data_IF_889305659190
#
_entry.id   IF_889305659190
#
_cell.length_a   1.000
_cell.length_b   1.000
_cell.length_c   1.000
_cell.angle_alpha   90.00
_cell.angle_beta   90.00
_cell.angle_gamma   90.00
#
_symmetry.space_group_name_H-M   'P 1'
#
loop_
_entity.id
_entity.type
_entity.pdbx_description
1 polymer ?
#
# COMPACT_ATOMS: atom_id res chain seq x y z
N UNK A 1 -1.43 1.32 -14.63
CA UNK A 1 -1.29 0.73 -13.38
C UNK A 1 -0.20 -0.33 -12.83
N UNK A 2 -0.25 -1.37 -14.25
CA UNK A 2 1.24 -2.77 -13.95
C UNK A 2 2.62 -1.78 -13.99
N UNK A 3 2.54 -0.90 -14.80
CA UNK A 3 3.99 -0.06 -14.83
C UNK A 3 4.50 0.47 -13.89
N UNK A 4 3.12 1.39 -12.88
CA UNK A 4 3.70 2.25 -11.80
C UNK A 4 3.69 0.98 -10.58
N UNK A 5 3.38 -0.09 -10.58
CA UNK A 5 3.64 -0.77 -9.23
C UNK A 5 4.83 -1.54 -9.94
N UNK A 6 5.81 -1.07 -11.06
CA UNK A 6 6.85 -1.73 -10.85
C UNK A 6 7.30 -2.94 -11.74
N UNK A 7 6.11 -3.37 -12.90
CA UNK A 7 6.39 -4.14 -13.84
C UNK A 7 7.03 -3.66 -14.60
N UNK A 8 8.11 -4.09 -15.61
CA UNK A 8 8.91 -3.81 -16.67
C UNK A 8 8.39 -4.49 -17.55
N UNK A 9 7.50 -5.72 -17.95
CA UNK A 9 7.12 -5.80 -19.34
C UNK A 9 5.95 -6.13 -18.88
N UNK A 10 5.09 -6.52 -20.67
CA UNK A 10 3.92 -6.73 -20.38
C UNK A 10 4.04 -7.62 -21.47
N UNK A 11 3.30 -8.70 -21.43
CA UNK A 11 2.57 -9.96 -22.26
C UNK A 11 1.17 -9.91 -22.59
N UNK A 12 1.27 -9.50 -23.97
CA UNK A 12 -0.15 -9.28 -24.53
C UNK A 12 -0.79 -10.91 -24.63
N UNK A 13 -1.73 -11.13 -24.02
CA UNK A 13 -2.86 -12.66 -24.05
C UNK A 13 -3.81 -12.22 -24.51
N UNK A 14 -4.32 -12.67 -26.07
CA UNK A 14 -3.67 -13.05 -26.70
C UNK A 14 -3.31 -12.21 -27.82
N UNK A 15 -2.38 -12.86 -28.60
CA UNK A 15 -1.38 -11.36 -29.53
C UNK A 15 -1.96 -11.92 -30.76
N UNK A 16 -2.84 -13.22 -31.33
CA UNK A 16 -3.09 -13.11 -32.42
C UNK A 16 -4.67 -13.99 -32.34
N UNK A 17 -5.98 -13.44 -32.81
CA UNK A 17 -6.86 -13.99 -32.66
C UNK A 17 -7.03 -15.26 -32.75
N UNK A 18 -8.13 -15.91 -31.93
CA UNK A 18 -8.27 -17.48 -32.87
C UNK A 18 -9.85 -17.75 -32.25
N UNK A 19 -10.26 -19.09 -32.88
CA UNK A 19 -11.47 -19.69 -32.73
C UNK A 19 -12.31 -18.89 -31.08
N UNK A 20 -13.35 -18.63 -31.04
CA UNK A 20 -13.56 -17.54 -30.25
C UNK A 20 -13.07 -16.49 -29.10
N UNK A 21 -11.84 -16.30 -29.88
CA UNK A 21 -11.52 -15.02 -29.38
C UNK A 21 -11.02 -14.10 -30.27
N UNK A 22 -11.44 -12.65 -29.95
CA UNK A 22 -11.46 -11.22 -30.76
C UNK A 22 -10.93 -10.23 -30.08
N UNK A 23 -10.34 -9.49 -30.97
CA UNK A 23 -9.84 -8.51 -30.79
C UNK A 23 -8.24 -8.16 -30.16
N UNK A 24 -7.60 -9.50 -31.00
CA UNK A 24 -6.17 -9.40 -30.37
C UNK A 24 -5.20 -8.28 -31.30
N UNK A 25 -3.89 -7.92 -31.24
CA UNK A 25 -3.43 -7.30 -32.15
C UNK A 25 -3.31 -7.69 -33.32
N UNK A 26 -2.95 -9.30 -33.50
CA UNK A 26 -3.04 -9.43 -35.08
C UNK A 26 -4.33 -9.85 -34.94
N UNK A 27 -5.24 -10.15 -36.48
CA UNK A 27 -6.26 -11.19 -36.79
C UNK A 27 -5.96 -12.32 -37.26
N UNK A 28 -6.84 -13.23 -37.26
CA UNK A 28 -6.77 -14.98 -37.00
C UNK A 28 -6.01 -14.50 -38.93
N UNK A 29 -5.99 -13.99 -39.75
CA UNK A 29 -5.22 -13.80 -41.22
C UNK A 29 -4.10 -13.33 -41.49
N UNK A 30 -3.92 -12.54 -39.94
CA UNK A 30 -2.31 -11.65 -40.07
C UNK A 30 -2.46 -10.46 -39.94
N UNK A 31 -3.91 -9.67 -40.25
CA UNK A 31 -3.84 -8.61 -40.30
C UNK A 31 -3.60 -7.41 -39.32
N UNK A 32 -2.76 -6.60 -39.39
CA UNK A 32 -2.62 -5.62 -38.09
C UNK A 32 -3.35 -4.95 -37.53
N UNK A 33 -4.19 -5.33 -36.48
CA UNK A 33 -5.29 -4.38 -35.68
C UNK A 33 -4.95 -3.20 -35.19
N UNK A 34 -5.80 -2.22 -35.02
CA UNK A 34 -5.55 -0.79 -34.09
C UNK A 34 -4.47 -1.07 -32.59
N UNK A 35 -4.98 -2.22 -32.43
CA UNK A 35 -3.99 -3.20 -31.14
C UNK A 35 -3.06 -3.30 -30.78
N UNK A 36 -2.21 -3.68 -32.32
CA UNK A 36 -1.17 -3.37 -32.89
C UNK A 36 -0.42 -2.60 -32.50
N UNK A 37 -1.06 -1.17 -32.93
CA UNK A 37 -0.34 0.36 -33.04
C UNK A 37 -0.31 0.47 -31.72
N UNK A 38 -1.19 0.46 -30.74
CA UNK A 38 -1.03 0.70 -29.55
C UNK A 38 0.01 0.24 -28.88
N UNK A 39 -0.11 -1.22 -29.09
CA UNK A 39 1.27 -1.97 -28.45
C UNK A 39 2.45 -1.83 -28.38
N UNK A 40 2.63 -1.57 -30.37
CA UNK A 40 4.07 -1.59 -30.32
C UNK A 40 4.67 0.03 -30.61
N UNK A 41 3.32 1.31 -30.02
CA UNK A 41 3.86 2.36 -29.80
C UNK A 41 3.87 2.10 -28.35
N UNK A 42 3.56 1.97 -27.49
CA UNK A 42 3.94 1.49 -26.19
C UNK A 42 5.26 1.13 -25.91
N UNK A 43 5.61 0.18 -26.38
CA UNK A 43 6.89 -0.67 -26.31
C UNK A 43 8.04 -0.04 -26.63
N UNK A 44 7.94 0.62 -27.78
CA UNK A 44 8.43 1.97 -28.69
C UNK A 44 9.31 2.72 -27.34
N UNK A 45 8.13 3.47 -26.74
CA UNK A 45 8.30 4.96 -26.08
C UNK A 45 9.04 4.54 -24.96
N UNK A 46 8.74 2.83 -24.33
CA UNK A 46 9.11 2.80 -23.22
C UNK A 46 10.52 2.33 -22.78
N UNK A 47 11.02 1.32 -24.20
CA UNK A 47 12.44 1.85 -24.18
C UNK A 47 13.34 2.44 -24.38
N UNK A 48 12.67 3.81 -25.58
CA UNK A 48 13.37 5.22 -25.48
C UNK A 48 14.16 5.89 -24.34
N UNK A 49 13.05 5.39 -23.24
CA UNK A 49 13.88 6.20 -21.91
C UNK A 49 13.93 5.52 -21.06
N UNK A 50 14.43 4.17 -21.54
CA UNK A 50 15.29 2.92 -20.25
C UNK A 50 14.06 2.89 -19.30
N UNK A 51 13.15 2.74 -19.45
CA UNK A 51 11.73 2.22 -18.33
C UNK A 51 12.63 1.20 -17.89
N UNK A 52 13.33 0.02 -17.97
CA UNK A 52 13.44 -1.02 -17.44
C UNK A 52 14.53 -0.89 -16.47
N UNK A 53 15.52 0.44 -16.23
CA UNK A 53 16.43 1.42 -15.60
C UNK A 53 15.92 1.93 -14.21
N UNK A 54 14.44 2.22 -14.56
CA UNK A 54 13.80 2.89 -13.40
C UNK A 54 13.35 2.22 -12.03
N UNK A 55 13.31 2.69 -10.74
CA UNK A 55 12.46 1.93 -10.11
C UNK A 55 12.24 2.82 -8.83
N UNK A 56 11.33 2.43 -8.31
CA UNK A 56 10.83 2.97 -7.17
C UNK A 56 11.63 1.94 -5.57
N UNK A 57 11.82 3.19 -4.85
CA UNK A 57 12.34 2.79 -3.42
C UNK A 57 11.24 2.81 -2.25
N UNK A 58 10.19 1.93 -2.52
CA UNK A 58 9.25 2.25 -1.18
C UNK A 58 9.73 1.69 0.02
N UNK A 59 9.77 2.80 1.31
CA UNK A 59 9.97 2.55 2.67
C UNK A 59 9.47 1.89 3.76
N UNK A 60 8.01 1.46 3.05
CA UNK A 60 7.15 0.40 3.54
C UNK A 60 6.49 -0.37 2.94
N UNK A 61 6.64 -1.15 4.05
CA UNK A 61 6.06 -2.99 3.27
C UNK A 61 4.93 -3.25 3.55
N UNK A 62 3.93 -4.18 2.95
CA UNK A 62 3.28 -4.64 3.77
C UNK A 62 3.83 -6.60 3.82
N UNK A 63 3.76 -7.10 4.84
CA UNK A 63 4.35 -8.83 4.99
C UNK A 63 3.65 -9.53 4.92
N UNK A 64 2.92 -10.54 4.17
CA UNK A 64 1.86 -11.64 3.98
C UNK A 64 2.44 -12.47 4.72
N UNK A 65 1.74 -13.30 5.31
CA UNK A 65 1.81 -14.80 6.06
C UNK A 65 1.47 -15.92 4.92
N UNK A 66 2.37 -16.71 4.83
CA UNK A 66 1.71 -17.63 3.95
C UNK A 66 0.79 -18.48 4.13
N UNK A 67 1.16 -19.22 5.71
CA UNK A 67 -0.17 -20.07 6.41
C UNK A 67 -0.84 -19.45 6.33
N UNK A 68 -1.63 -18.07 6.62
CA UNK A 68 -2.42 -16.99 6.93
C UNK A 68 -3.65 -17.59 5.44
N UNK A 69 -2.99 -17.60 4.68
CA UNK A 69 -3.19 -17.03 3.26
C UNK A 69 -4.02 -18.49 3.30
N UNK A 70 -3.03 -19.76 3.33
CA UNK A 70 -3.61 -21.63 3.51
C UNK A 70 -4.79 -21.85 4.53
N UNK A 71 -4.10 -21.10 5.73
CA UNK A 71 -5.59 -21.54 6.44
C UNK A 71 -6.94 -20.43 6.22
N UNK A 72 -6.94 -19.58 5.25
CA UNK A 72 -8.09 -18.58 5.43
C UNK A 72 -9.09 -19.22 3.45
N UNK A 73 -8.33 -20.54 3.22
CA UNK A 73 -8.78 -21.02 2.05
C UNK A 73 -9.25 -22.62 2.38
N UNK A 74 -8.53 -22.77 3.81
CA UNK A 74 -9.63 -24.54 4.23
C UNK A 74 -10.36 -24.22 5.11
N UNK A 75 -11.15 -25.49 5.41
CA UNK A 75 -12.57 -24.90 6.31
C UNK A 75 -12.22 -26.16 7.41
N UNK A 76 -12.22 -25.48 8.53
CA UNK A 76 -12.40 -26.33 10.00
C UNK A 76 -13.22 -25.97 10.95
N UNK A 77 -13.81 -27.16 12.01
CA UNK A 77 -14.75 -27.17 12.72
C UNK A 77 -13.49 -25.55 14.07
N UNK A 78 -12.44 -26.19 14.01
CA UNK A 78 -11.56 -25.35 14.66
C UNK A 78 -10.71 -23.87 13.94
N UNK A 79 -11.93 -23.34 13.06
CA UNK A 79 -11.33 -22.25 12.35
C UNK A 79 -11.36 -21.16 13.05
N UNK A 80 -10.34 -19.97 12.48
CA UNK A 80 -10.03 -18.62 13.41
C UNK A 80 -11.25 -17.65 12.74
N UNK A 81 -12.41 -17.74 13.07
CA UNK A 81 -13.29 -17.16 12.71
C UNK A 81 -13.19 -15.63 12.58
N UNK A 82 -12.15 -14.83 12.86
CA UNK A 82 -11.60 -13.56 12.45
C UNK A 82 -11.03 -13.81 10.85
N UNK A 83 -10.01 -15.02 10.61
CA UNK A 83 -8.68 -14.99 9.92
C UNK A 83 -9.50 -14.60 8.31
N UNK A 84 -10.63 -15.25 7.76
CA UNK A 84 -10.93 -14.84 6.75
C UNK A 84 -11.24 -13.00 6.21
N UNK A 85 -12.09 -12.59 7.32
CA UNK A 85 -11.81 -10.96 7.69
C UNK A 85 -10.54 -10.63 7.42
N UNK A 86 -9.45 -10.80 8.45
CA UNK A 86 -7.96 -10.56 8.89
C UNK A 86 -7.62 -10.29 7.40
N UNK A 87 -6.98 -11.42 6.62
CA UNK A 87 -6.70 -11.37 5.40
C UNK A 87 -7.42 -11.29 4.50
N UNK A 88 -8.44 -11.17 4.05
CA UNK A 88 -9.23 -10.86 2.92
C UNK A 88 -9.73 -9.53 2.64
N UNK A 89 -9.74 -8.71 4.19
CA UNK A 89 -10.59 -7.45 4.09
C UNK A 89 -9.72 -5.95 4.89
N UNK A 90 -8.89 -6.72 5.86
CA UNK A 90 -7.89 -5.86 6.81
C UNK A 90 -6.81 -5.70 5.94
N UNK A 91 -5.93 -7.10 5.38
CA UNK A 91 -4.51 -6.89 4.67
C UNK A 91 -4.78 -5.90 3.53
N UNK A 92 -6.00 -6.76 2.35
CA UNK A 92 -6.24 -5.98 1.67
C UNK A 92 -6.39 -4.20 1.61
N UNK A 93 -7.48 -3.88 2.89
CA UNK A 93 -7.97 -2.74 2.91
C UNK A 93 -6.45 -1.79 3.43
N UNK A 94 -5.84 -2.60 4.31
CA UNK A 94 -4.66 -1.27 4.42
C UNK A 94 -3.48 -0.79 3.45
N UNK A 95 -3.63 -2.13 2.49
CA UNK A 95 -2.86 -2.06 1.51
C UNK A 95 -3.78 -0.64 0.40
N UNK A 96 -4.88 -0.50 0.10
CA UNK A 96 -5.81 0.42 -0.50
C UNK A 96 -5.47 1.75 0.16
N UNK A 97 -5.77 1.40 1.77
CA UNK A 97 -4.95 2.89 2.41
C UNK A 97 -3.97 3.48 1.85
N UNK A 98 -2.89 2.65 1.56
CA UNK A 98 -1.53 3.13 1.77
C UNK A 98 -1.48 3.64 0.25
N UNK A 99 -2.58 3.30 -0.79
CA UNK A 99 -2.68 3.79 -2.08
C UNK A 99 -3.71 5.03 -1.94
N UNK A 100 -4.61 5.11 -1.53
CA UNK A 100 -5.02 6.77 -1.25
C UNK A 100 -4.30 7.38 -0.43
N UNK A 101 -3.42 7.41 0.58
CA UNK A 101 -2.37 8.15 1.00
C UNK A 101 -1.51 8.46 0.02
N UNK A 102 -1.38 7.81 -1.22
CA UNK A 102 -0.25 8.10 -2.44
C UNK A 102 1.14 7.49 -1.53
N UNK A 103 1.12 6.50 -0.62
CA UNK A 103 2.45 5.70 -0.39
C UNK A 103 2.81 4.94 -0.91
N UNK A 104 3.84 4.45 -1.60
CA UNK A 104 4.35 3.46 -2.55
C UNK A 104 4.81 2.59 -1.28
N UNK A 105 4.75 1.08 -1.29
CA UNK A 105 5.30 -0.22 -0.58
C UNK A 105 5.62 -1.22 -1.63
N UNK A 106 5.89 -1.58 -0.52
CA UNK A 106 6.34 -3.22 -1.36
C UNK A 106 5.52 -3.99 -0.59
N UNK A 107 5.12 -5.57 -0.93
CA UNK A 107 4.60 -6.74 -0.72
C UNK A 107 5.69 -7.59 -0.24
N UNK A 108 5.38 -8.32 0.94
CA UNK A 108 6.57 -9.28 0.87
C UNK A 108 5.97 -10.65 1.92
N UNK A 109 6.57 -11.85 1.97
CA UNK A 109 6.31 -13.32 2.50
C UNK A 109 7.25 -13.25 3.69
N UNK A 110 6.25 -13.77 4.43
CA UNK A 110 7.67 -14.03 5.34
C UNK A 110 8.55 -15.35 5.47
N UNK A 111 9.66 -14.90 4.61
CA UNK A 111 10.74 -16.43 4.20
C UNK A 111 11.66 -15.11 4.03
N UNK A 112 12.27 -13.87 3.70
CA UNK A 112 13.11 -13.16 3.56
C UNK A 112 13.61 -11.69 4.32
N UNK A 113 13.43 -12.25 6.00
CA UNK A 113 13.14 -11.23 6.55
C UNK A 113 14.65 -10.25 6.72
N UNK A 114 15.71 -10.81 5.91
CA UNK A 114 17.15 -10.16 6.05
C UNK A 114 16.82 -8.81 4.87
N UNK A 115 15.73 -9.10 4.04
CA UNK A 115 15.38 -7.86 3.22
C UNK A 115 14.85 -6.78 3.66
N UNK A 116 14.45 -7.16 4.72
CA UNK A 116 13.09 -5.93 4.96
C UNK A 116 13.57 -4.99 6.07
N UNK A 117 15.13 -5.08 6.22
CA UNK A 117 15.63 -3.92 7.29
C UNK A 117 15.97 -2.88 6.28
N UNK A 118 15.87 -3.02 5.21
CA UNK A 118 15.61 -1.47 4.11
C UNK A 118 14.09 -0.73 4.27
N UNK A 119 13.23 -1.06 4.62
CA UNK A 119 12.33 -0.74 5.04
C UNK A 119 12.41 0.32 6.42
N UNK A 120 11.42 1.44 6.55
CA UNK A 120 11.24 2.15 7.97
C UNK A 120 10.25 1.77 8.44
N UNK A 121 8.95 1.35 8.20
CA UNK A 121 7.44 0.70 8.30
C UNK A 121 7.04 -0.59 7.53
N UNK A 122 6.56 -1.52 8.59
CA UNK A 122 6.23 -3.19 8.08
C UNK A 122 5.03 -3.19 8.86
N UNK A 123 3.99 -3.57 7.89
CA UNK A 123 2.52 -3.62 8.63
C UNK A 123 2.54 -4.77 8.07
N UNK A 124 1.87 -5.43 9.39
CA UNK A 124 2.04 -7.56 9.88
C UNK A 124 0.53 -7.41 9.93
N UNK A 125 0.03 -8.56 9.45
CA UNK A 125 -1.87 -9.50 9.99
C UNK A 125 -1.11 -10.47 11.23
N UNK A 126 -1.86 -10.65 12.26
CA UNK A 126 -1.18 -11.19 12.80
C UNK A 126 -2.11 -12.17 13.63
N UNK A 127 -2.10 -13.75 13.65
CA UNK A 127 -3.27 -14.38 14.06
C UNK A 127 -2.61 -15.03 15.59
N UNK A 128 -3.45 -15.78 16.16
CA UNK A 128 -2.78 -16.73 17.18
C UNK A 128 -1.54 -17.58 16.86
N UNK A 129 -1.57 -18.28 15.58
CA UNK A 129 -0.31 -18.81 15.23
C UNK A 129 0.58 -18.31 14.57
N UNK A 130 1.61 -18.24 14.85
CA UNK A 130 3.01 -17.85 13.89
C UNK A 130 4.09 -18.33 13.95
N UNK A 131 4.99 -18.84 13.23
CA UNK A 131 6.19 -19.48 13.41
C UNK A 131 7.29 -18.61 14.27
N UNK A 132 7.74 -19.62 15.27
CA UNK A 132 8.94 -18.82 16.10
C UNK A 132 10.04 -17.92 15.60
N UNK A 133 10.54 -18.71 14.62
CA UNK A 133 11.55 -17.78 13.33
C UNK A 133 11.12 -16.44 12.99
N UNK A 134 9.63 -16.38 12.72
CA UNK A 134 8.21 -15.08 12.25
C UNK A 134 9.18 -13.78 13.07
N UNK A 135 8.14 -14.62 14.56
CA UNK A 135 8.07 -13.97 15.86
C UNK A 135 9.59 -12.78 16.20
N UNK A 136 10.60 -13.73 16.32
CA UNK A 136 11.97 -13.58 16.32
C UNK A 136 12.51 -12.17 15.34
N UNK A 137 12.34 -12.81 14.22
CA UNK A 137 12.53 -11.88 12.97
C UNK A 137 11.79 -10.15 13.15
N UNK A 138 10.83 -10.49 13.55
CA UNK A 138 9.72 -9.17 14.00
C UNK A 138 10.29 -8.59 14.86
N UNK A 139 10.90 -8.71 16.19
CA UNK A 139 11.59 -8.49 17.10
C UNK A 139 12.90 -8.16 17.01
N UNK A 140 13.73 -8.66 16.08
CA UNK A 140 14.80 -8.65 15.86
C UNK A 140 15.11 -6.62 14.49
N UNK A 141 13.66 -7.22 13.76
CA UNK A 141 13.68 -6.04 12.83
C UNK A 141 12.93 -4.68 13.71
N UNK A 142 12.44 -4.65 14.74
CA UNK A 142 12.17 -4.00 15.50
C UNK A 142 13.34 -3.09 16.16
N UNK A 143 14.62 -4.00 16.90
CA UNK A 143 15.36 -3.87 17.73
C UNK A 143 16.44 -2.71 16.68
N UNK A 144 16.23 -3.32 15.18
CA UNK A 144 17.30 -2.53 14.40
C UNK A 144 16.48 -1.24 14.04
N UNK A 145 15.42 -0.92 14.32
CA UNK A 145 14.85 0.54 14.20
C UNK A 145 13.57 0.29 13.16
N UNK A 146 12.88 -0.36 12.68
CA UNK A 146 11.86 -1.05 11.52
C UNK A 146 11.24 -0.60 12.44
N UNK A 147 10.21 0.26 12.05
CA UNK A 147 8.57 0.26 13.26
C UNK A 147 7.91 -0.89 12.68
N UNK A 148 7.06 -1.24 13.22
CA UNK A 148 6.03 -2.66 13.02
C UNK A 148 4.62 -2.29 12.91
N UNK A 149 3.80 -2.45 12.07
CA UNK A 149 1.99 -2.30 12.60
C UNK A 149 1.26 -3.51 13.17
N UNK A 150 1.45 -4.18 13.87
CA UNK A 150 0.67 -5.93 14.07
C UNK A 150 -0.63 -5.36 14.10
N UNK A 151 -1.64 -6.10 13.09
CA UNK A 151 -2.83 -6.09 12.92
C UNK A 151 -3.91 -7.30 13.59
N UNK A 152 -4.45 -7.38 14.12
CA UNK A 152 -5.38 -8.78 14.64
C UNK A 152 -5.15 -9.36 15.77
N UNK A 153 -4.66 -10.20 16.09
CA UNK A 153 -4.65 -11.48 17.41
C UNK A 153 -2.89 -11.96 17.55
N UNK A 154 -2.08 -11.12 19.11
CA UNK A 154 -0.84 -11.87 19.37
C UNK A 154 -0.90 -13.29 19.38
N UNK A 155 0.26 -13.91 18.50
CA UNK A 155 0.34 -15.07 18.47
C UNK A 155 0.18 -15.57 20.03
N UNK A 156 0.56 -17.06 19.80
CA UNK A 156 -0.09 -17.71 21.12
C UNK A 156 0.87 -19.24 20.97
N UNK A 157 0.47 -19.24 19.58
CA UNK A 157 1.70 -20.51 19.00
C UNK A 157 2.01 -21.01 17.91
N UNK A 158 3.02 -21.92 17.72
CA UNK A 158 4.10 -21.83 16.66
C UNK A 158 3.00 -22.37 15.46
N UNK A 159 3.84 -22.61 14.38
CA UNK A 159 3.20 -23.48 12.71
C UNK A 159 3.06 -24.89 13.25
N UNK A 160 3.05 -25.80 14.68
CA UNK A 160 3.15 -26.63 14.46
C UNK A 160 1.68 -26.46 15.84
N UNK A 161 1.57 -25.59 16.36
CA UNK A 161 -0.13 -25.47 17.29
C UNK A 161 0.60 -25.57 18.63
N UNK A 162 2.46 -25.60 19.21
CA UNK A 162 2.57 -25.66 20.20
C UNK A 162 3.24 -24.12 20.97
N UNK A 163 3.09 -24.25 22.30
CA UNK A 163 3.16 -22.64 22.90
C UNK A 163 4.25 -22.26 22.24
N UNK A 164 4.03 -21.30 21.64
CA UNK A 164 4.68 -20.52 21.73
C UNK A 164 4.75 -18.31 21.62
N UNK A 165 5.34 -17.91 22.36
CA UNK A 165 4.69 -16.95 23.02
C UNK A 165 6.32 -15.32 22.65
N UNK A 166 6.87 -15.92 22.01
CA UNK A 166 8.21 -14.78 21.51
C UNK A 166 7.97 -13.65 21.56
N UNK A 167 6.87 -12.99 21.04
CA UNK A 167 6.41 -11.69 20.69
C UNK A 167 5.83 -11.12 21.84
N UNK A 168 4.54 -11.72 22.32
CA UNK A 168 4.15 -11.57 23.45
C UNK A 168 5.39 -11.30 24.72
N UNK A 169 6.33 -12.07 24.75
CA UNK A 169 7.07 -11.56 26.05
C UNK A 169 7.79 -10.51 25.70
N UNK A 170 8.28 -10.25 24.54
CA UNK A 170 9.14 -9.45 24.14
C UNK A 170 8.76 -7.71 24.09
N UNK A 171 7.31 -7.95 23.82
CA UNK A 171 6.29 -6.85 23.94
C UNK A 171 5.59 -6.56 25.45
N UNK A 172 5.76 -7.69 26.23
CA UNK A 172 4.88 -7.63 27.10
C UNK A 172 3.56 -7.24 27.05
N UNK A 173 2.80 -7.89 25.87
CA UNK A 173 1.36 -7.49 25.04
C UNK A 173 0.93 -8.70 24.61
N UNK A 174 -0.44 -9.19 25.56
CA UNK A 174 -1.27 -9.94 25.28
C UNK A 174 -2.35 -9.77 24.76
N UNK A 175 -3.14 -10.68 23.87
CA UNK A 175 -4.37 -10.94 23.40
C UNK A 175 -5.31 -11.89 24.17
N UNK A 176 -6.98 -11.73 24.38
CA UNK A 176 -7.91 -12.60 24.14
C UNK A 176 -8.91 -12.19 23.25
N UNK A 177 -9.21 -13.34 22.12
CA UNK A 177 -9.68 -13.21 21.39
C UNK A 177 -11.19 -13.00 21.95
N UNK A 178 -11.88 -11.95 21.02
CA UNK A 178 -13.23 -11.34 21.21
C UNK A 178 -13.49 -10.86 20.22
N UNK A 179 -14.05 -11.82 19.42
CA UNK A 179 -14.67 -11.30 17.56
C UNK A 179 -15.91 -10.67 17.29
N UNK A 180 -15.75 -9.20 17.30
CA UNK A 180 -17.42 -8.49 17.08
C UNK A 180 -17.23 -7.69 16.83
N UNK A 181 -18.43 -6.81 15.97
CA UNK A 181 -18.45 -5.56 15.93
C UNK A 181 -18.40 -4.43 17.13
N UNK A 182 -17.88 -3.75 17.06
CA UNK A 182 -18.28 -2.45 18.13
C UNK A 182 -17.56 -0.90 17.96
N UNK A 183 -17.86 -0.33 18.93
CA UNK A 183 -17.22 1.42 18.52
C UNK A 183 -15.90 1.68 19.32
N UNK A 184 -15.06 1.49 18.17
CA UNK A 184 -13.34 1.88 18.74
C UNK A 184 -13.38 3.07 18.73
N UNK A 185 -13.24 4.02 19.87
CA UNK A 185 -12.43 4.80 20.34
C UNK A 185 -11.16 5.19 19.69
N UNK A 186 -10.21 5.84 19.06
CA UNK A 186 -8.76 6.25 19.22
C UNK A 186 -8.80 7.68 19.21
N UNK A 187 -7.73 7.74 20.26
CA UNK A 187 -6.56 8.88 20.95
C UNK A 187 -7.72 9.81 20.94
N UNK A 188 -8.78 9.22 21.73
CA UNK A 188 -9.83 11.10 21.92
C UNK A 188 -10.14 11.37 21.22
N UNK A 189 -10.07 11.22 19.56
CA UNK A 189 -10.35 12.19 18.89
C UNK A 189 -11.42 11.64 17.90
N UNK A 190 -11.59 10.36 17.41
CA UNK A 190 -12.40 10.01 16.36
C UNK A 190 -12.95 8.07 17.57
N UNK A 191 -13.79 8.52 17.08
CA UNK A 191 -15.05 6.88 17.29
C UNK A 191 -15.02 6.35 16.00
N UNK A 192 -15.14 5.15 15.65
CA UNK A 192 -15.83 4.87 14.28
C UNK A 192 -16.40 2.96 14.44
N UNK A 193 -17.44 2.52 14.27
CA UNK A 193 -17.53 1.03 14.04
C UNK A 193 -16.26 0.56 13.40
N UNK A 194 -15.56 -0.78 14.15
CA UNK A 194 -14.79 -1.82 13.38
C UNK A 194 -15.28 -3.21 13.66
N UNK A 195 -14.75 -4.31 13.34
CA UNK A 195 -14.82 -5.48 13.28
C UNK A 195 -13.47 -5.23 14.42
N UNK A 196 -13.35 -5.58 15.82
CA UNK A 196 -12.73 -5.90 16.96
C UNK A 196 -12.43 -7.25 17.14
N UNK A 197 -10.90 -7.80 16.96
CA UNK A 197 -10.43 -9.34 16.86
C UNK A 197 -10.09 -9.29 18.51
N UNK A 198 -9.42 -8.97 19.16
CA UNK A 198 -9.32 -9.44 20.56
C UNK A 198 -9.15 -8.14 21.27
N UNK A 199 -9.24 -8.18 22.77
CA UNK A 199 -8.69 -7.32 23.54
C UNK A 199 -7.48 -7.29 24.28
N UNK A 200 -6.84 -6.31 24.70
CA UNK A 200 -5.46 -6.79 24.87
C UNK A 200 -5.52 -6.12 26.31
N UNK A 201 -4.51 -7.18 26.88
CA UNK A 201 -3.86 -6.79 27.96
C UNK A 201 -2.27 -6.52 27.77
N UNK A 202 -1.74 -5.62 28.64
CA UNK A 202 -0.61 -4.97 28.38
C UNK A 202 0.02 -4.17 29.79
N UNK A 203 1.39 -4.76 30.16
CA UNK A 203 2.15 -3.95 31.49
C UNK A 203 2.62 -2.65 31.38
N UNK A 204 1.99 -1.98 32.71
CA UNK A 204 1.84 -0.46 32.88
C UNK A 204 3.47 0.04 33.25
N UNK A 205 4.35 -0.29 32.32
CA UNK A 205 5.72 0.18 32.43
C UNK A 205 6.13 1.55 31.76
N UNK A 206 5.41 2.42 31.58
CA UNK A 206 5.93 3.53 30.16
C UNK A 206 6.05 3.16 29.02
N UNK A 207 6.19 1.75 28.77
CA UNK A 207 6.87 1.87 27.57
C UNK A 207 5.56 1.44 26.41
N UNK A 208 4.59 1.25 27.28
CA UNK A 208 3.36 0.86 26.23
C UNK A 208 2.35 2.11 26.54
N UNK A 209 2.40 2.43 25.31
CA UNK A 209 1.37 3.95 25.05
C UNK A 209 -0.25 3.08 25.13
N UNK A 210 -1.41 3.36 25.35
CA UNK A 210 -2.50 3.33 25.40
C UNK A 210 -2.92 4.07 24.16
N UNK A 211 -3.18 3.27 22.77
CA UNK A 211 -4.02 4.41 21.86
C UNK A 211 -5.57 4.13 21.35
N UNK A 212 -5.93 2.71 21.40
CA UNK A 212 -7.04 2.78 21.29
C UNK A 212 -8.03 1.81 22.02
N UNK A 213 -9.66 2.07 22.48
CA UNK A 213 -10.65 1.45 23.36
C UNK A 213 -11.94 1.20 22.56
N UNK A 214 -12.46 -0.06 23.21
CA UNK A 214 -13.98 -0.10 23.25
C UNK A 214 -14.48 -0.11 24.46
N UNK A 215 -14.99 1.07 24.91
CA UNK A 215 -15.59 1.19 26.14
C UNK A 215 -14.22 0.93 27.24
N UNK A 216 -14.24 -0.15 28.05
CA UNK A 216 -13.12 0.11 29.20
C UNK A 216 -11.82 -0.70 28.39
N UNK A 217 -12.34 -1.22 27.28
CA UNK A 217 -10.88 -2.39 27.09
C UNK A 217 -9.93 -2.17 26.09
N UNK A 218 -8.47 -2.35 26.37
CA UNK A 218 -7.73 -1.89 25.10
C UNK A 218 -7.93 -2.62 23.61
N UNK A 219 -7.93 -2.05 23.23
CA UNK A 219 -7.56 -2.58 21.62
C UNK A 219 -6.58 -2.19 20.71
N UNK A 220 -5.73 -0.74 21.01
CA UNK A 220 -4.62 -0.35 20.59
C UNK A 220 -3.40 0.08 21.50
N UNK A 221 -2.57 -0.33 20.99
CA UNK A 221 -1.52 0.37 22.09
C UNK A 221 -0.07 0.63 20.75
N UNK A 222 1.02 1.21 21.34
CA UNK A 222 1.72 1.84 20.64
C UNK A 222 3.70 1.37 21.96
N UNK A 223 4.44 0.63 21.30
CA UNK A 223 5.26 0.45 22.05
C UNK A 223 6.64 0.93 21.87
N UNK A 224 7.04 1.88 22.80
CA UNK A 224 8.42 1.94 22.68
C UNK A 224 9.71 0.88 23.01
N UNK A 225 9.46 -0.05 23.07
CA UNK A 225 10.68 -1.19 23.95
C UNK A 225 11.88 -1.13 22.85
N UNK A 226 11.55 -0.89 21.50
CA UNK A 226 12.70 -1.05 20.99
C UNK A 226 13.59 0.39 20.30
N UNK A 227 14.30 0.34 19.40
CA UNK A 227 14.76 1.17 18.43
C UNK A 227 13.37 1.84 17.32
N UNK A 228 12.56 0.90 16.93
CA UNK A 228 11.72 0.70 16.38
C UNK A 228 10.20 0.71 17.45
N UNK A 229 8.86 1.88 16.40
CA UNK A 229 7.87 1.62 17.21
C UNK A 229 7.29 0.27 16.75
N UNK A 230 6.25 -0.37 17.91
CA UNK A 230 5.47 -1.50 17.63
C UNK A 230 4.09 -1.18 18.09
N UNK A 231 3.48 -0.89 16.72
CA UNK A 231 2.09 -0.69 16.91
C UNK A 231 0.88 -1.85 16.81
N UNK A 232 0.15 -1.90 17.78
CA UNK A 232 -0.48 -3.21 17.95
C UNK A 232 -2.24 -3.19 17.92
N UNK A 233 -3.06 -2.87 16.97
CA UNK A 233 -3.97 -2.97 16.73
C UNK A 233 -5.06 -4.25 16.81
N UNK A 234 -5.77 -4.79 17.70
CA UNK A 234 -6.60 -5.53 17.89
C UNK A 234 -8.10 -5.35 17.24
N UNK A 235 -8.10 -4.61 16.33
CA UNK A 235 -9.37 -4.13 15.55
C UNK A 235 -9.00 -4.17 13.81
N UNK A 236 -9.95 -3.59 12.87
CA UNK A 236 -9.73 -3.71 11.57
C UNK A 236 -9.17 -2.15 11.65
N UNK A 237 -7.88 -2.18 11.07
CA UNK A 237 -7.63 -0.45 10.66
C UNK A 237 -7.93 0.00 9.17
N UNK A 238 -8.45 -0.95 8.45
CA UNK A 238 -8.49 -0.88 7.43
C UNK A 238 -9.89 0.36 7.21
N UNK A 239 -9.64 1.57 6.41
CA UNK A 239 -10.76 1.97 6.65
C UNK A 239 -12.13 1.82 5.51
N UNK A 240 -11.87 1.10 4.71
CA UNK A 240 -12.96 1.14 3.92
C UNK A 240 -13.55 2.50 3.27
N UNK A 241 -12.73 3.08 3.36
CA UNK A 241 -13.05 5.03 2.59
C UNK A 241 -13.56 5.88 3.84
N UNK A 242 -13.38 5.32 5.17
CA UNK A 242 -13.79 6.02 6.26
C UNK A 242 -13.01 7.03 6.81
N UNK A 243 -12.98 8.00 6.64
CA UNK A 243 -12.16 9.07 7.19
C UNK A 243 -11.52 9.48 8.14
N UNK A 244 -12.20 8.91 8.76
CA UNK A 244 -12.27 8.61 10.65
C UNK A 244 -10.92 7.48 11.08
N UNK A 245 -11.27 6.55 10.02
CA UNK A 245 -9.95 5.44 10.07
C UNK A 245 -9.30 5.44 9.58
N UNK A 246 -9.04 6.64 8.71
CA UNK A 246 -7.27 6.85 7.77
C UNK A 246 -6.41 7.78 8.67
N UNK A 247 -7.13 8.23 9.58
CA UNK A 247 -6.27 8.92 10.44
C UNK A 247 -5.48 8.26 11.22
N UNK A 248 -5.67 7.13 11.31
CA UNK A 248 -4.97 5.88 12.37
C UNK A 248 -3.68 5.83 11.37
N UNK A 249 -3.70 5.84 9.79
CA UNK A 249 -2.58 5.36 9.25
C UNK A 249 -1.58 6.63 8.61
N UNK A 250 -2.79 8.08 8.76
CA UNK A 250 -1.76 9.65 8.67
C UNK A 250 -1.08 9.50 10.07
N UNK A 251 -1.36 9.27 11.29
CA UNK A 251 -0.79 9.55 12.54
C UNK A 251 0.26 8.61 12.31
N UNK A 252 0.10 7.21 12.25
CA UNK A 252 1.69 6.45 12.24
C UNK A 252 2.31 7.20 11.50
N UNK A 253 1.99 7.06 9.51
CA UNK A 253 3.51 7.69 8.83
C UNK A 253 4.15 8.86 9.54
N UNK A 254 2.96 10.00 9.97
CA UNK A 254 3.56 11.18 10.55
C UNK A 254 4.37 10.92 11.96
N UNK A 255 4.34 10.26 12.37
CA UNK A 255 4.71 9.32 13.56
C UNK A 255 6.26 9.06 13.62
N UNK A 256 5.82 8.31 12.42
CA UNK A 256 7.36 7.90 11.77
C UNK A 256 8.32 8.26 10.75
N UNK A 257 7.54 9.55 10.67
CA UNK A 257 8.14 10.76 9.35
C UNK A 257 8.19 10.23 8.40
N UNK A 258 7.51 9.72 7.69
CA UNK A 258 7.11 9.25 6.42
C UNK A 258 6.23 10.29 5.92
N UNK A 259 7.02 10.98 5.32
CA UNK A 259 6.20 11.84 3.99
C UNK A 259 6.21 11.37 3.14
N UNK A 260 4.98 11.37 2.46
CA UNK A 260 5.04 11.36 0.53
C UNK A 260 5.20 12.20 0.23
N UNK A 261 5.81 11.44 -1.15
CA UNK A 261 5.98 12.74 -2.24
C UNK A 261 4.90 13.26 -3.11
N UNK A 262 4.19 12.90 -2.90
CA UNK A 262 3.23 12.43 -3.94
C UNK A 262 1.46 12.63 -3.11
N UNK A 263 0.69 13.66 -3.53
CA UNK A 263 -0.39 13.97 -3.03
C UNK A 263 -1.64 14.15 -4.05
N UNK A 264 -2.97 13.92 -4.01
CA UNK A 264 -3.98 14.21 -5.13
C UNK A 264 -5.36 14.83 -4.15
N UNK A 265 -5.83 15.93 -4.39
CA UNK A 265 -6.70 16.16 -4.45
C UNK A 265 -8.13 15.27 -4.45
N UNK A 266 -7.88 14.23 -5.35
CA UNK A 266 -8.96 12.94 -5.43
C UNK A 266 -8.63 11.37 -4.83
N UNK A 267 -8.57 11.07 -3.81
CA UNK A 267 -8.21 9.83 -3.28
C UNK A 267 -8.08 8.44 -3.90
N UNK A 268 -8.95 8.71 -4.68
CA UNK A 268 -9.21 7.54 -5.72
C UNK A 268 -8.94 7.54 -6.67
N UNK A 269 -7.83 8.43 -7.36
CA UNK A 269 -6.68 8.55 -8.17
C UNK A 269 -5.10 8.01 -7.61
N UNK A 270 -4.54 7.08 -8.32
CA UNK A 270 -3.10 6.45 -7.92
C UNK A 270 -2.06 7.30 -8.54
N UNK A 271 -1.04 7.85 -7.95
CA UNK A 271 -0.14 8.58 -8.02
C UNK A 271 1.64 7.57 -7.78
N UNK A 272 2.15 7.51 -8.52
CA UNK A 272 3.63 6.75 -8.43
C UNK A 272 4.33 7.42 -9.25
N UNK A 273 5.44 7.00 -8.62
CA UNK A 273 6.70 7.75 -9.13
C UNK A 273 7.79 6.82 -9.47
N UNK A 274 8.62 6.55 -10.23
CA UNK A 274 9.80 5.94 -10.28
C UNK A 274 11.20 6.69 -11.20
N UNK A 275 12.43 6.44 -10.21
CA UNK A 275 13.37 6.93 -10.73
C UNK A 275 14.54 6.19 -11.14
N UNK A 276 15.00 6.61 -12.63
CA UNK A 276 16.42 6.30 -13.30
C UNK A 276 17.29 7.65 -12.61
N UNK A 277 18.50 7.29 -13.30
CA UNK A 277 20.01 8.22 -13.10
C UNK A 277 19.32 9.38 -13.20
N UNK A 278 19.08 10.15 -14.17
CA UNK A 278 18.57 11.29 -14.56
C UNK A 278 17.47 12.09 -14.95
N UNK A 279 16.27 11.15 -14.77
CA UNK A 279 14.75 11.39 -15.64
C UNK A 279 13.97 10.56 -14.56
N UNK A 280 12.99 11.20 -14.25
CA UNK A 280 11.30 10.15 -13.26
C UNK A 280 10.85 9.67 -14.34
N UNK A 281 9.72 9.19 -13.85
CA UNK A 281 8.59 8.68 -14.82
C UNK A 281 7.40 9.37 -13.41
N UNK A 282 6.44 9.61 -13.58
CA UNK A 282 5.50 10.19 -12.89
C UNK A 282 4.10 9.34 -13.45
N UNK A 283 3.53 8.22 -12.97
CA UNK A 283 2.63 7.63 -13.14
C UNK A 283 0.77 8.82 -12.69
N UNK A 284 0.29 9.10 -13.00
CA UNK A 284 -1.08 8.94 -13.13
C UNK A 284 -2.34 7.64 -13.05
N UNK A 285 -3.20 7.17 -12.42
CA UNK A 285 -3.60 6.28 -12.44
C UNK A 285 -4.87 6.19 -12.33
N UNK A 286 -6.24 6.26 -13.29
CA UNK A 286 -7.55 6.96 -12.82
C UNK A 286 -8.16 5.53 -13.17
N UNK A 287 -8.93 4.99 -11.69
CA UNK A 287 -9.60 3.88 -11.84
C UNK A 287 -10.89 3.88 -12.66
N UNK A 288 -11.87 2.88 -12.75
CA UNK A 288 -13.03 2.99 -13.12
C UNK A 288 -14.32 3.62 -12.23
N UNK A 289 -14.87 4.55 -12.48
CA UNK A 289 -15.52 5.04 -11.59
C UNK A 289 -16.63 3.73 -10.74
N UNK A 290 -16.67 4.73 -9.33
CA UNK A 290 -16.77 3.49 -8.48
C UNK A 290 -15.80 2.37 -7.57
N UNK A 291 -15.04 1.99 -8.25
CA UNK A 291 -13.85 1.06 -8.18
C UNK A 291 -13.08 1.89 -6.51
N UNK A 292 -13.03 2.95 -6.40
CA UNK A 292 -11.94 3.51 -5.35
C UNK A 292 -12.52 5.03 -4.60
N UNK A 293 -13.99 5.57 -5.57
CA UNK A 293 -14.57 7.07 -5.54
C UNK A 293 -15.62 6.75 -4.69
N UNK A 294 -16.06 8.10 -4.00
CA UNK A 294 -16.94 8.47 -3.01
C UNK A 294 -18.65 8.32 -3.62
N UNK A 295 -18.80 7.31 -4.37
CA UNK A 295 -19.66 6.35 -5.03
C UNK A 295 -20.19 7.64 -6.02
N UNK A 296 -19.69 8.74 -6.40
CA UNK A 296 -19.68 10.23 -7.71
C UNK A 296 -19.21 9.58 -9.00
N UNK A 297 -20.44 9.49 -10.12
CA UNK A 297 -19.87 8.56 -11.28
C UNK A 297 -19.56 10.03 -12.20
N UNK A 298 -18.44 10.30 -12.42
CA UNK A 298 -18.39 11.71 -13.25
C UNK A 298 -17.47 10.69 -14.25
N UNK A 299 -17.67 11.71 -15.40
CA UNK A 299 -17.10 11.21 -16.58
C UNK A 299 -15.35 11.59 -16.96
N UNK A 300 -15.58 12.93 -16.26
CA UNK A 300 -14.64 14.18 -16.55
C UNK A 300 -14.29 14.65 -15.15
N UNK A 301 -13.36 15.36 -14.38
CA UNK A 301 -12.81 15.89 -13.84
C UNK A 301 -11.46 16.22 -13.32
N UNK A 302 -11.61 17.87 -13.24
CA UNK A 302 -10.17 18.00 -12.61
C UNK A 302 -10.24 17.71 -11.63
N UNK A 303 -8.46 17.34 -11.11
CA UNK A 303 -7.79 16.80 -10.31
C UNK A 303 -6.68 17.85 -9.88
N UNK A 304 -5.92 17.92 -8.62
CA UNK A 304 -4.32 18.85 -8.71
C UNK A 304 -3.77 17.84 -7.94
N UNK A 305 -2.75 17.53 -9.09
CA UNK A 305 -1.68 16.49 -8.25
C UNK A 305 -0.90 17.15 -7.72
N UNK A 306 0.27 16.98 -6.63
CA UNK A 306 1.21 17.41 -5.86
C UNK A 306 2.45 16.24 -5.65
N UNK A 307 3.53 16.61 -6.36
CA UNK A 307 4.67 16.38 -6.05
C UNK A 307 5.94 16.65 -5.70
N UNK A 308 6.46 16.53 -5.01
CA UNK A 308 8.01 16.53 -3.99
C UNK A 308 8.52 16.52 -4.67
N UNK A 309 9.39 16.20 -5.55
CA UNK A 309 10.56 15.68 -6.46
C UNK A 309 11.55 15.09 -5.34
N UNK A 310 12.43 16.50 -4.51
CA UNK A 310 12.94 16.01 -3.32
C UNK A 310 12.43 15.00 -2.50
N UNK A 311 11.66 15.18 -2.13
CA UNK A 311 10.95 13.53 -0.96
C UNK A 311 11.00 12.53 -2.25
N UNK A 312 10.88 12.70 -3.41
CA UNK A 312 11.39 11.41 -4.26
C UNK A 312 12.66 11.31 -4.44
N UNK A 313 13.61 11.77 -4.31
CA UNK A 313 15.40 11.70 -4.57
C UNK A 313 15.45 12.47 -6.05
N UNK A 314 14.35 13.25 -6.67
CA UNK A 314 14.95 14.15 -7.59
C UNK A 314 15.40 15.43 -7.28
N UNK A 315 16.20 16.05 -7.50
CA UNK A 315 17.17 17.64 -7.08
C UNK A 315 16.73 18.08 -8.61
N UNK A 316 16.26 19.16 -8.55
CA UNK A 316 15.94 20.06 -9.75
C UNK A 316 15.05 21.04 -9.51
N UNK A 317 15.53 22.26 -9.96
CA UNK A 317 14.70 23.76 -9.61
C UNK A 317 13.26 23.60 -10.67
N UNK A 318 13.78 24.13 -11.97
CA UNK A 318 13.47 23.40 -13.18
C UNK A 318 12.72 22.14 -13.75
N UNK A 319 11.68 21.91 -13.98
CA UNK A 319 11.49 20.53 -14.76
C UNK A 319 10.85 20.93 -16.15
N UNK A 320 10.49 19.78 -16.75
CA UNK A 320 9.51 19.43 -17.94
C UNK A 320 9.21 17.92 -17.65
N UNK A 321 7.21 18.20 -17.80
CA UNK A 321 6.39 16.55 -17.70
C UNK A 321 6.55 16.71 -18.82
N UNK A 322 6.80 15.34 -20.00
CA UNK A 322 6.15 14.97 -20.96
C UNK A 322 5.22 14.00 -20.90
N UNK A 323 4.11 13.92 -21.12
CA UNK A 323 3.26 12.83 -21.47
C UNK A 323 3.82 12.39 -22.35
N UNK A 324 3.80 11.06 -22.27
CA UNK A 324 4.77 10.04 -23.42
C UNK A 324 3.37 9.32 -24.35
N UNK A 325 2.26 9.24 -24.02
CA UNK A 325 0.91 9.14 -24.63
C UNK A 325 -0.17 10.01 -25.19
N UNK A 326 0.05 11.40 -24.60
CA UNK A 326 -1.03 12.20 -25.42
C UNK A 326 -0.14 12.13 -26.88
N UNK A 327 -0.91 12.43 -27.95
CA UNK A 327 -1.01 12.97 -28.99
C UNK A 327 -0.07 14.08 -29.88
N UNK A 328 0.61 14.09 -31.08
CA UNK A 328 1.99 14.75 -31.74
C UNK A 328 2.00 15.87 -31.20
N UNK A 329 0.34 16.74 -31.14
CA UNK A 329 -0.14 17.96 -31.09
C UNK A 329 0.53 18.50 -29.28
N UNK A 330 0.75 17.58 -28.14
CA UNK A 330 0.87 18.06 -26.77
C UNK A 330 2.07 18.42 -26.68
N UNK A 331 2.23 19.94 -26.00
CA UNK A 331 3.40 20.17 -25.45
C UNK A 331 3.87 20.12 -24.18
N UNK A 332 4.76 20.00 -23.92
CA UNK A 332 5.52 19.27 -22.57
C UNK A 332 5.13 20.32 -21.35
N UNK A 333 4.62 20.03 -20.30
CA UNK A 333 4.55 20.98 -19.21
C UNK A 333 5.89 21.34 -18.74
N UNK A 334 6.06 22.97 -19.12
CA UNK A 334 7.42 23.19 -18.43
C UNK A 334 6.96 23.79 -17.01
N UNK A 335 7.35 23.39 -16.03
CA UNK A 335 6.93 24.06 -14.38
C UNK A 335 8.71 24.02 -13.76
N UNK A 336 7.94 24.15 -12.39
CA UNK A 336 9.39 24.26 -11.43
C UNK A 336 8.78 23.18 -10.37
N UNK A 337 10.15 22.73 -9.76
CA UNK A 337 9.71 21.86 -8.33
C UNK A 337 8.84 22.72 -7.28
N UNK A 338 8.95 23.80 -7.19
CA UNK A 338 8.21 24.37 -6.44
C UNK A 338 6.59 24.68 -6.99
N UNK A 339 6.29 24.88 -7.64
CA UNK A 339 5.16 24.78 -8.35
C UNK A 339 4.34 23.34 -8.43
N UNK A 340 5.16 22.28 -8.98
CA UNK A 340 4.55 20.82 -8.95
C UNK A 340 4.32 20.41 -7.58
N UNK A 341 5.13 21.34 -6.02
CA UNK A 341 5.10 20.61 -4.85
C UNK A 341 3.35 21.81 -4.37
N UNK A 342 3.41 22.84 -4.56
CA UNK A 342 1.97 23.36 -4.30
C UNK A 342 0.59 22.91 -5.32
N UNK A 343 1.05 22.50 -6.42
CA UNK A 343 -0.70 21.43 -7.42
C UNK A 343 -0.19 22.09 -8.74
N UNK A 344 -0.44 21.26 -9.42
CA UNK A 344 -0.77 21.21 -11.01
C UNK A 344 -1.94 20.77 -11.07
N UNK A 345 -3.20 21.41 -11.95
CA UNK A 345 -4.73 21.15 -12.12
C UNK A 345 -3.99 19.84 -13.84
N UNK A 346 -4.79 19.18 -13.47
CA UNK A 346 -4.74 17.89 -14.51
C UNK A 346 -6.01 17.86 -14.89
N UNK A 347 -6.95 17.82 -16.06
CA UNK A 347 -7.99 16.94 -16.38
C UNK A 347 -7.79 15.31 -16.60
N UNK A 348 -9.07 15.04 -16.29
CA UNK A 348 -8.95 13.27 -16.47
C UNK A 348 -9.99 12.52 -16.44
N UNK A 349 -10.56 12.10 -17.46
CA UNK A 349 -11.52 10.89 -17.51
C UNK A 349 -11.46 10.10 -17.14
N UNK A 350 -12.65 8.90 -16.40
CA UNK A 350 -12.87 7.87 -15.33
C UNK A 350 -13.55 6.79 -16.19
N UNK A 351 -12.63 5.62 -16.70
CA UNK A 351 -10.70 5.49 -16.28
C UNK A 351 -10.52 6.08 -17.63
N UNK A 352 -9.13 6.41 -16.73
CA UNK A 352 -7.82 7.16 -17.53
C UNK A 352 -6.18 6.91 -17.07
N UNK A 353 -5.53 7.15 -17.82
CA UNK A 353 -4.00 7.01 -17.23
C UNK A 353 -2.81 8.00 -17.71
N UNK A 354 -2.22 8.69 -17.30
CA UNK A 354 -1.21 9.56 -18.08
C UNK A 354 0.75 8.92 -17.56
N UNK A 355 1.63 8.90 -18.04
CA UNK A 355 2.63 8.67 -18.24
C UNK A 355 3.57 10.22 -18.48
N UNK A 356 3.99 10.59 -17.19
CA UNK A 356 4.85 11.77 -17.99
C UNK A 356 6.46 11.61 -17.97
N UNK A 357 7.03 11.68 -18.38
CA UNK A 357 8.89 11.66 -18.25
C UNK A 357 8.84 13.29 -17.32
N UNK A 358 9.41 12.76 -16.37
CA UNK A 358 10.02 13.94 -15.80
C UNK A 358 11.28 14.48 -15.73
N UNK A 359 11.91 15.30 -16.87
CA UNK A 359 13.23 15.59 -16.68
C UNK A 359 13.65 17.32 -16.26
N UNK A 360 14.92 17.22 -15.67
CA UNK A 360 15.84 18.23 -15.59
C UNK A 360 15.88 19.50 -16.76
N UNK A 361 15.39 20.82 -16.34
CA UNK A 361 15.57 21.55 -17.44
C UNK A 361 17.10 22.27 -17.28
#
# INVERSE_FOLDING_TARGET
AALGAGFKGLSYYMFVDRDHWYGAPLAKDGTVTEGYELVSNFNTKLMEIEFEEMDATPKVAMLSNRLYDWLSRTSSKKELPYLKRLVGQTETGICQDLLRAKVDYGIRENREYETMGDYRLLFVVTTEVMAEKDQEALVELARQGVSIVLCGVMPKYDENFKSCQVLANHLRIKTTVDFHIDTVAYRQQSEFPAYVYATIRSTDDGKVKKIAKVGSKLVGVCSSRFKGNVYFFSFDIASGGDRRKLTILDDILRSEKLATGLDCSDPSVHLAFQMGQKKGMLFVVVPPSGALSDGLQFSRKEIIIQVDLKALGMSAANVKLTDLFAGEEAKPIRTTAKALKAGLPLEVDYPDGHIFLVERR
#
